data_IF_308328094730
#
_entry.id   IF_308328094730
#
_cell.length_a   1.000
_cell.length_b   1.000
_cell.length_c   1.000
_cell.angle_alpha   90.00
_cell.angle_beta   90.00
_cell.angle_gamma   90.00
#
_symmetry.space_group_name_H-M   'P 1'
#
loop_
_entity.id
_entity.type
_entity.pdbx_description
1 polymer ?
#
# COMPACT_ATOMS: atom_id res chain seq x y z
N UNK A 1 4.30 24.49 12.14
CA UNK A 1 4.80 23.51 12.61
C UNK A 1 3.15 22.89 12.77
N UNK A 2 2.99 22.06 12.59
CA UNK A 2 1.76 20.73 12.77
C UNK A 2 1.57 20.41 14.20
N UNK A 3 0.82 21.24 14.90
CA UNK A 3 0.30 20.70 16.48
C UNK A 3 0.44 19.26 16.59
N UNK A 4 1.16 18.06 17.38
CA UNK A 4 1.59 17.29 17.66
C UNK A 4 0.31 16.55 18.14
N UNK A 5 -0.49 17.05 19.31
CA UNK A 5 -1.79 17.09 19.45
C UNK A 5 -2.89 16.59 17.97
N UNK A 6 -2.88 16.86 17.40
CA UNK A 6 -4.02 16.49 16.40
C UNK A 6 -3.35 15.11 15.26
N UNK A 7 -1.53 14.99 15.30
CA UNK A 7 -1.54 13.69 14.96
C UNK A 7 -1.73 12.66 15.51
N UNK A 8 -1.61 12.34 16.78
CA UNK A 8 -1.75 11.10 17.84
C UNK A 8 -3.10 10.94 18.24
N UNK A 9 -4.11 11.92 17.32
CA UNK A 9 -5.45 11.33 17.34
C UNK A 9 -5.56 10.78 16.15
N UNK A 10 -5.34 11.45 14.88
CA UNK A 10 -5.59 10.83 13.69
C UNK A 10 -5.14 9.49 13.36
N UNK A 11 -3.91 9.31 13.57
CA UNK A 11 -2.82 8.53 13.58
C UNK A 11 -3.55 6.71 13.90
N UNK A 12 -3.76 6.33 14.77
CA UNK A 12 -4.73 5.06 15.10
C UNK A 12 -6.00 4.92 14.15
N UNK A 13 -7.05 6.29 14.13
CA UNK A 13 -7.65 5.97 13.05
C UNK A 13 -7.22 5.75 11.62
N UNK A 14 -6.70 6.31 10.99
CA UNK A 14 -5.53 5.70 9.58
C UNK A 14 -5.49 5.04 9.75
N UNK A 15 -4.43 4.33 10.51
CA UNK A 15 -4.40 2.66 10.91
C UNK A 15 -5.21 2.13 10.63
N UNK A 16 -6.13 2.12 11.63
CA UNK A 16 -7.26 0.79 11.92
C UNK A 16 -7.80 0.90 10.34
N UNK A 17 -7.79 2.91 9.84
CA UNK A 17 -8.98 2.02 8.30
C UNK A 17 -8.02 1.79 7.11
N UNK A 18 -7.00 1.71 7.02
CA UNK A 18 -5.98 0.89 6.04
C UNK A 18 -5.71 -0.53 6.35
N UNK A 19 -5.42 -0.62 7.69
CA UNK A 19 -5.41 -2.22 8.25
C UNK A 19 -6.97 -2.84 7.63
N UNK A 20 -8.12 -2.09 7.86
CA UNK A 20 -9.23 -2.88 7.08
C UNK A 20 -9.31 -2.83 5.53
N UNK A 21 -8.69 -2.08 5.25
CA UNK A 21 -8.53 -1.68 3.49
C UNK A 21 -7.96 -2.74 3.29
N UNK A 22 -6.78 -3.45 3.83
CA UNK A 22 -5.62 -4.32 3.11
C UNK A 22 -6.14 -5.55 3.61
N UNK A 23 -6.43 -6.04 4.65
CA UNK A 23 -8.06 -6.81 4.42
C UNK A 23 -8.76 -7.46 3.47
N UNK A 24 -9.20 -6.12 3.10
CA UNK A 24 -10.27 -6.25 1.61
C UNK A 24 -9.57 -6.84 0.63
N UNK A 25 -8.53 -6.10 0.69
CA UNK A 25 -7.58 -5.87 -0.98
C UNK A 25 -7.09 -7.71 -0.48
N UNK A 26 -6.78 -8.01 0.29
CA UNK A 26 -6.16 -9.27 0.17
C UNK A 26 -7.30 -10.64 0.30
N UNK A 27 -8.62 -10.39 0.67
CA UNK A 27 -9.81 -10.93 0.61
C UNK A 27 -10.10 -10.96 -1.43
N UNK A 28 -9.85 -9.68 -1.88
CA UNK A 28 -9.87 -9.92 -2.93
C UNK A 28 -8.54 -10.49 -4.16
N UNK A 29 -7.43 -10.02 -3.56
CA UNK A 29 -6.27 -11.21 -3.96
C UNK A 29 -6.71 -12.53 -4.28
N UNK A 30 -7.34 -13.18 -3.19
CA UNK A 30 -7.26 -14.66 -3.03
C UNK A 30 -8.78 -14.78 -3.74
N UNK A 31 -9.64 -14.12 -3.53
CA UNK A 31 -11.28 -14.29 -4.45
C UNK A 31 -11.13 -14.57 -5.68
N UNK A 32 -10.11 -13.21 -6.44
CA UNK A 32 -10.31 -13.17 -8.09
C UNK A 32 -10.15 -13.82 -8.71
N UNK A 33 -11.07 -13.77 -9.87
CA UNK A 33 -10.85 -14.92 -11.01
C UNK A 33 -10.56 -14.24 -11.86
N UNK A 34 -9.98 -13.24 -12.48
CA UNK A 34 -9.58 -12.60 -13.91
C UNK A 34 -8.00 -11.98 -13.69
N UNK A 35 -7.33 -11.98 -13.74
CA UNK A 35 -5.58 -11.92 -13.52
C UNK A 35 -5.75 -9.93 -13.60
N UNK A 36 -6.43 -9.09 -14.09
CA UNK A 36 -6.64 -7.75 -13.85
C UNK A 36 -6.81 -7.42 -12.58
N UNK A 37 -7.90 -7.90 -11.66
CA UNK A 37 -8.54 -7.90 -10.68
C UNK A 37 -7.59 -8.39 -9.86
N UNK A 38 -6.98 -9.47 -9.92
CA UNK A 38 -5.58 -10.08 -9.29
C UNK A 38 -4.52 -9.00 -9.47
N UNK A 39 -4.40 -8.03 -9.70
CA UNK A 39 -3.10 -7.07 -10.35
C UNK A 39 -3.28 -5.90 -9.89
N UNK A 40 -4.54 -5.28 -10.32
CA UNK A 40 -5.26 -4.18 -9.55
C UNK A 40 -5.60 -4.17 -7.63
N UNK A 41 -5.58 -5.25 -7.39
CA UNK A 41 -5.65 -5.98 -5.69
C UNK A 41 -4.30 -5.65 -5.05
N UNK A 42 -3.29 -6.21 -6.57
CA UNK A 42 -1.97 -6.13 -5.61
C UNK A 42 -1.01 -4.86 -5.39
N UNK A 43 -1.60 -3.70 -6.22
CA UNK A 43 -1.36 -2.53 -6.39
C UNK A 43 -1.82 -1.53 -5.30
N UNK A 44 -3.11 -1.79 -4.98
CA UNK A 44 -3.95 -0.99 -4.06
C UNK A 44 -3.17 -1.60 -2.81
N UNK A 45 -2.40 -2.95 -2.35
CA UNK A 45 -2.55 -3.35 -1.45
C UNK A 45 -0.92 -2.86 -0.87
N UNK A 46 -0.13 -2.84 -2.03
CA UNK A 46 1.33 -2.04 -1.75
C UNK A 46 0.87 -0.62 -1.53
N UNK A 47 0.10 0.17 -1.85
CA UNK A 47 -0.23 1.07 -1.32
C UNK A 47 -0.50 1.41 -0.17
N UNK A 48 -1.13 0.69 0.76
CA UNK A 48 -1.64 0.30 1.57
C UNK A 48 -0.64 0.56 2.59
N UNK A 49 0.37 -1.04 2.01
CA UNK A 49 1.87 -1.28 3.24
C UNK A 49 2.29 -0.05 2.91
N UNK A 50 2.45 0.59 2.18
CA UNK A 50 3.61 2.39 1.96
C UNK A 50 2.87 3.19 2.87
N UNK A 51 1.22 3.01 3.32
CA UNK A 51 1.11 3.74 4.15
C UNK A 51 1.36 3.66 5.60
N UNK A 52 1.19 2.34 5.93
CA UNK A 52 1.09 1.94 6.98
C UNK A 52 2.67 1.97 7.35
N UNK A 53 3.72 1.69 6.55
CA UNK A 53 4.98 1.73 6.44
C UNK A 53 5.11 3.79 6.91
N UNK A 54 4.73 4.64 6.40
CA UNK A 54 4.87 5.59 6.73
C UNK A 54 4.62 6.13 7.92
N UNK A 55 3.25 5.87 8.65
CA UNK A 55 2.79 5.86 9.98
C UNK A 55 3.57 5.36 10.84
N UNK A 56 4.41 4.04 10.98
CA UNK A 56 5.19 3.59 11.78
C UNK A 56 6.23 4.49 11.97
N UNK A 57 6.94 4.77 10.34
CA UNK A 57 7.80 5.66 10.55
C UNK A 57 8.04 6.89 11.58
N UNK A 58 6.71 7.21 11.11
CA UNK A 58 6.41 8.49 11.73
C UNK A 58 6.53 8.18 13.87
N UNK A 59 5.92 6.73 13.99
CA UNK A 59 5.79 6.58 15.18
C UNK A 59 6.79 6.54 16.06
N UNK A 60 7.78 5.89 15.12
CA UNK A 60 9.36 5.60 15.33
C UNK A 60 10.13 6.69 15.94
N UNK A 61 9.40 8.05 14.45
CA UNK A 61 10.46 9.09 14.79
C UNK A 61 11.68 8.95 13.76
N UNK A 62 11.67 7.32 13.06
CA UNK A 62 13.20 7.43 12.17
C UNK A 62 12.38 7.03 10.86
N UNK A 63 13.20 7.68 9.91
CA UNK A 63 13.09 8.14 8.68
C UNK A 63 13.51 6.53 8.04
N UNK A 64 13.99 5.65 8.62
CA UNK A 64 14.99 4.79 8.00
C UNK A 64 13.80 3.60 7.40
N UNK A 65 12.85 3.75 7.58
CA UNK A 65 11.50 3.03 7.54
C UNK A 65 11.11 3.07 5.90
N UNK A 66 11.66 5.00 5.73
CA UNK A 66 11.14 4.88 4.23
C UNK A 66 11.77 4.95 3.18
N UNK A 67 13.09 4.45 3.25
CA UNK A 67 14.11 3.78 2.51
C UNK A 67 13.86 2.86 1.53
N UNK A 68 13.02 1.86 2.46
CA UNK A 68 12.35 0.61 1.81
C UNK A 68 10.72 1.12 1.22
N UNK A 69 10.35 2.32 1.28
CA UNK A 69 9.27 2.49 0.63
C UNK A 69 9.36 2.73 -0.64
N UNK A 70 10.31 3.28 -1.42
CA UNK A 70 10.94 4.01 -3.00
C UNK A 70 10.82 2.21 -3.53
N UNK A 71 12.27 1.94 -3.32
CA UNK A 71 11.88 -0.19 -4.23
C UNK A 71 10.89 -0.59 -4.02
N UNK A 72 9.58 -0.88 -3.24
CA UNK A 72 8.48 -0.89 -3.10
C UNK A 72 7.40 -0.70 -4.20
N UNK A 73 7.28 0.68 -4.01
CA UNK A 73 6.95 1.31 -5.13
C UNK A 73 7.06 1.48 -6.41
N UNK A 74 8.55 1.15 -6.54
CA UNK A 74 8.81 1.08 -7.75
C UNK A 74 8.69 -0.38 -8.58
N UNK A 75 8.63 -1.22 -7.61
CA UNK A 75 8.51 -3.19 -7.60
C UNK A 75 7.34 -3.16 -8.39
N UNK A 76 5.82 -2.61 -7.64
CA UNK A 76 4.78 -2.38 -7.95
C UNK A 76 4.30 -1.67 -9.51
N UNK A 77 4.89 -0.54 -9.87
CA UNK A 77 4.49 -0.24 -10.91
C UNK A 77 4.74 -1.06 -12.22
N UNK A 78 6.39 -1.68 -11.73
CA UNK A 78 6.73 -2.14 -12.43
C UNK A 78 5.75 -3.52 -13.02
N UNK A 79 5.40 -4.58 -12.13
CA UNK A 79 4.57 -5.39 -12.38
C UNK A 79 3.34 -5.04 -13.16
N UNK A 80 2.66 -3.76 -12.88
CA UNK A 80 1.69 -3.20 -14.04
C UNK A 80 1.58 -2.80 -15.24
N UNK A 81 3.13 -2.25 -15.58
CA UNK A 81 3.45 -2.42 -16.49
C UNK A 81 3.76 -3.54 -17.56
N UNK A 82 4.00 -5.20 -16.85
CA UNK A 82 4.53 -5.88 -17.65
C UNK A 82 3.47 -6.73 -17.76
N UNK A 83 2.49 -6.62 -17.04
CA UNK A 83 0.70 -7.22 -16.95
C UNK A 83 0.00 -6.14 -18.20
N UNK A 84 0.00 -5.51 -18.13
CA UNK A 84 -0.61 -4.79 -19.27
C UNK A 84 0.26 -4.82 -20.37
N UNK A 85 1.30 -4.87 -20.77
CA UNK A 85 1.95 -5.85 -22.01
C UNK A 85 2.02 -6.86 -22.54
N UNK A 86 1.38 -7.97 -21.24
CA UNK A 86 1.12 -9.37 -21.33
C UNK A 86 -0.18 -9.11 -22.13
N UNK A 87 -1.10 -8.29 -21.26
CA UNK A 87 -2.38 -8.73 -21.70
C UNK A 87 -2.87 -7.91 -23.12
N UNK A 88 -1.97 -6.65 -23.13
CA UNK A 88 -1.68 -5.97 -24.43
C UNK A 88 -1.40 -7.30 -26.00
N UNK A 89 -0.77 -7.97 -25.48
CA UNK A 89 -0.17 -8.95 -26.46
C UNK A 89 -0.93 -10.21 -26.66
N UNK A 90 -2.05 -10.42 -26.35
CA UNK A 90 -3.18 -11.43 -25.99
C UNK A 90 -4.46 -11.10 -26.74
#
# INVERSE_FOLDING_TARGET
MVEYGLLELFLPFIAGLFTTAMIIYSARVLTSKTLPDVVLAVDALSVDLVVILTIIALYYRSPLLLIGVIPLAAWVFLLDLIIARYLSKR
#
